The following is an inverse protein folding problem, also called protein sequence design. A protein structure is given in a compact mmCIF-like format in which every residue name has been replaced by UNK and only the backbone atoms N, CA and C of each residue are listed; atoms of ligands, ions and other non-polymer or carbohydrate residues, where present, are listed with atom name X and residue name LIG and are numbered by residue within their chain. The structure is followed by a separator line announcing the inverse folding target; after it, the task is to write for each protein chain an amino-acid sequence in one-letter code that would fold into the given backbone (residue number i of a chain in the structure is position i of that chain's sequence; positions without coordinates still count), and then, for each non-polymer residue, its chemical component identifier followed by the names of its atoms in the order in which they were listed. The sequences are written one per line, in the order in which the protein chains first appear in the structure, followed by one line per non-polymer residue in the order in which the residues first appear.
data_IF_280686288802
#
_entry.id   IF_280686288802
#
_cell.length_a   1.000
_cell.length_b   1.000
_cell.length_c   1.000
_cell.angle_alpha   90.00
_cell.angle_beta   90.00
_cell.angle_gamma   90.00
#
_symmetry.space_group_name_H-M   'P 1'
#
loop_
_entity.id
_entity.type
_entity.pdbx_description
1 polymer ?
#
# COMPACT_ATOMS: atom_id res chain seq x y z
N UNK A 1 -3.82 -15.84 5.23
CA UNK A 1 -3.20 -14.66 6.37
C UNK A 1 -4.10 -13.46 5.71
N UNK A 2 -4.70 -12.69 6.33
CA UNK A 2 -5.71 -11.65 6.78
C UNK A 2 -5.38 -10.40 6.07
N UNK A 3 -4.15 -10.00 6.52
CA UNK A 3 -3.31 -8.40 6.32
C UNK A 3 -3.16 -8.14 4.68
N UNK A 4 -2.83 -9.57 3.46
CA UNK A 4 -2.77 -9.12 2.13
C UNK A 4 -4.07 -8.81 1.55
N UNK A 5 -4.81 -9.24 1.81
CA UNK A 5 -6.13 -9.27 1.57
C UNK A 5 -7.15 -7.93 1.51
N UNK A 6 -6.49 -7.33 2.62
CA UNK A 6 -6.77 -6.03 3.63
C UNK A 6 -6.47 -4.81 2.26
N UNK A 7 -5.31 -4.52 2.57
CA UNK A 7 -4.40 -3.64 2.28
C UNK A 7 -4.62 -3.81 0.06
N UNK A 8 -4.84 -4.84 -0.03
CA UNK A 8 -5.40 -5.12 -2.02
C UNK A 8 -6.72 -3.98 -2.10
N UNK A 9 -7.91 -4.91 -1.09
CA UNK A 9 -8.82 -3.59 -1.19
C UNK A 9 -8.95 -2.05 -0.77
N UNK A 10 -8.10 -1.65 0.14
CA UNK A 10 -7.75 -0.34 0.90
C UNK A 10 -7.22 0.11 -0.64
N UNK A 11 -6.07 -0.02 -1.06
CA UNK A 11 -5.70 0.15 -2.42
C UNK A 11 -6.49 0.44 -3.66
N UNK A 12 -6.80 -0.40 -3.68
CA UNK A 12 -8.01 -0.45 -4.99
C UNK A 12 -9.37 0.82 -4.44
N UNK A 13 -9.86 0.96 -3.17
CA UNK A 13 -10.36 1.97 -2.96
C UNK A 13 -9.48 3.42 -3.00
N UNK A 14 -8.63 3.53 -2.49
CA UNK A 14 -8.06 4.69 -2.48
C UNK A 14 -7.71 4.99 -4.33
N UNK A 15 -7.26 3.83 -5.26
CA UNK A 15 -7.09 4.05 -6.93
C UNK A 15 -8.32 4.40 -7.82
N UNK A 16 -9.26 3.85 -7.21
CA UNK A 16 -10.48 3.37 -8.05
C UNK A 16 -10.29 2.46 -9.33
N UNK A 17 -8.92 1.62 -9.21
CA UNK A 17 -8.68 0.97 -10.35
C UNK A 17 -7.44 -0.01 -9.52
N UNK A 18 -7.99 -1.60 -9.87
CA UNK A 18 -7.12 -2.62 -9.55
C UNK A 18 -6.01 -2.95 -10.37
N UNK A 19 -5.79 -2.48 -11.83
CA UNK A 19 -4.70 -2.19 -12.17
C UNK A 19 -4.06 -1.23 -11.26
N UNK A 20 -4.40 0.19 -11.03
CA UNK A 20 -3.68 1.05 -10.46
C UNK A 20 -2.93 0.59 -8.95
N UNK A 21 -4.07 0.09 -8.44
CA UNK A 21 -3.87 -0.75 -7.31
C UNK A 21 -2.78 -1.77 -7.24
N UNK A 22 -2.44 -2.72 -8.01
CA UNK A 22 -1.66 -3.70 -8.31
C UNK A 22 -0.49 -2.85 -8.35
N UNK A 23 -0.40 -2.13 -9.55
CA UNK A 23 1.15 -1.23 -10.17
C UNK A 23 1.79 -0.62 -8.91
N UNK A 24 0.78 -0.13 -7.49
CA UNK A 24 1.07 0.25 -6.51
C UNK A 24 2.08 -0.05 -5.68
N UNK A 25 0.89 -1.40 -5.18
CA UNK A 25 1.43 -2.49 -4.25
C UNK A 25 2.49 -3.06 -4.62
N UNK A 26 3.24 -3.48 -6.17
CA UNK A 26 4.49 -4.09 -6.48
C UNK A 26 5.73 -3.21 -6.56
N UNK A 27 5.44 -1.70 -6.79
CA UNK A 27 6.41 -0.62 -6.87
C UNK A 27 7.40 -0.84 -5.37
N UNK A 28 8.32 -0.65 -5.39
CA UNK A 28 9.19 -0.43 -4.08
C UNK A 28 9.38 1.01 -3.60
N UNK A 29 9.18 1.07 -2.04
CA UNK A 29 9.11 2.58 -2.16
C UNK A 29 10.29 2.41 -0.67
N UNK A 30 11.22 3.43 -0.78
CA UNK A 30 12.20 3.90 0.60
C UNK A 30 11.82 3.84 1.52
N UNK A 31 10.67 4.31 1.55
CA UNK A 31 9.87 4.61 2.96
C UNK A 31 9.27 3.35 3.31
N UNK A 32 9.86 2.59 2.85
CA UNK A 32 8.86 0.81 3.06
C UNK A 32 10.40 -0.16 3.36
N UNK A 33 11.67 0.69 3.52
CA UNK A 33 12.73 0.01 3.17
C UNK A 33 13.38 -0.47 1.85
N UNK A 34 12.81 0.19 0.90
CA UNK A 34 13.33 -0.04 -0.33
C UNK A 34 12.12 -1.45 -1.00
N UNK A 35 11.32 -2.29 0.36
CA UNK A 35 10.82 -3.04 -0.79
C UNK A 35 9.09 -2.78 -1.20
N UNK A 36 8.55 -3.28 -1.28
CA UNK A 36 6.80 -3.62 -2.36
C UNK A 36 6.31 -3.24 -1.08
N UNK A 37 5.12 -2.76 -1.13
CA UNK A 37 3.87 -2.44 0.02
C UNK A 37 2.99 -4.02 -0.20
N UNK A 38 3.04 -4.85 -0.75
CA UNK A 38 2.62 -6.04 -0.63
C UNK A 38 3.41 -6.75 0.26
N UNK A 39 5.14 -6.98 -0.14
CA UNK A 39 6.09 -7.43 0.72
C UNK A 39 6.06 -7.53 1.71
N UNK A 40 5.98 -5.47 1.96
CA UNK A 40 5.40 -5.02 3.40
C UNK A 40 4.57 -5.30 4.43
N UNK A 41 3.42 -5.55 3.85
CA UNK A 41 1.89 -6.02 4.22
C UNK A 41 2.19 -7.21 5.08
N UNK A 42 3.24 -8.04 4.50
CA UNK A 42 3.82 -9.57 5.16
C UNK A 42 4.03 -9.40 6.95
N UNK A 43 4.56 -8.16 7.38
CA UNK A 43 5.10 -7.75 8.76
C UNK A 43 4.00 -6.55 9.43
N UNK A 44 3.37 -6.90 10.88
CA UNK A 44 2.51 -6.13 11.34
C UNK A 44 2.85 -4.17 11.10
N UNK A 45 4.03 -4.27 11.56
CA UNK A 45 4.76 -2.79 11.34
C UNK A 45 4.72 -2.09 9.13
N UNK A 46 5.06 -3.36 8.60
CA UNK A 46 5.06 -2.97 7.02
C UNK A 46 3.72 -2.41 6.59
N UNK A 47 2.77 -3.05 6.88
CA UNK A 47 1.17 -3.40 6.84
C UNK A 47 1.10 -1.76 7.21
N UNK A 48 0.93 -1.64 8.48
CA UNK A 48 0.90 0.28 9.03
C UNK A 48 1.78 1.19 8.09
N UNK A 49 2.92 1.38 8.13
CA UNK A 49 3.07 1.94 7.06
C UNK A 49 2.56 2.26 5.93
N UNK A 50 2.32 1.06 4.98
CA UNK A 50 1.77 1.07 4.02
C UNK A 50 0.28 1.55 4.17
N UNK A 51 -0.49 1.66 5.48
CA UNK A 51 -1.64 2.05 5.45
C UNK A 51 -1.74 3.45 5.26
N UNK A 52 -0.47 3.73 6.42
CA UNK A 52 -0.57 5.77 6.55
C UNK A 52 -0.28 6.40 4.79
N UNK A 53 0.71 5.33 4.18
CA UNK A 53 0.85 6.23 2.74
C UNK A 53 -0.46 5.75 2.14
N UNK A 54 -1.27 4.91 2.36
CA UNK A 54 -2.51 5.00 1.49
C UNK A 54 -3.73 6.10 1.63
N UNK A 55 -3.63 6.51 3.13
CA UNK A 55 -4.59 7.42 3.66
C UNK A 55 -3.75 8.71 3.19
N UNK A 56 -2.64 9.11 3.13
CA UNK A 56 -2.03 10.30 2.75
C UNK A 56 -1.58 10.69 1.32
N UNK A 57 -2.03 9.75 0.45
CA UNK A 57 -2.34 9.49 -0.98
C UNK A 57 -4.13 9.96 -1.07
N UNK A 58 -4.65 9.31 -0.17
CA UNK A 58 -6.42 9.54 0.18
C UNK A 58 -6.49 11.06 -0.14
N UNK A 59 -6.12 11.53 1.24
CA UNK A 59 -5.90 13.45 1.61
C UNK A 59 -5.29 14.09 0.23
N UNK A 60 -4.37 13.50 -0.81
CA UNK A 60 -4.22 13.98 -1.48
C UNK A 60 -2.97 14.72 -1.31
N UNK A 61 -2.30 13.60 0.14
CA UNK A 61 -0.85 13.77 0.07
C UNK A 61 0.06 13.84 -1.03
N UNK A 62 0.59 14.26 -2.76
CA UNK A 62 1.32 13.95 -3.46
C UNK A 62 2.94 13.83 -2.63
N UNK A 63 3.61 13.37 -1.73
CA UNK A 63 5.05 13.56 -1.82
C UNK A 63 6.20 12.65 -2.54
#
# INVERSE_FOLDING_TARGET
MIAQRQIIRLTEEVFGSQEKAARWLSKPRRVLGGISALEASTMTQGYAAAVELLEQLRHGFAS
#
